data_IF_667710483131
#
_entry.id   IF_667710483131
#
_cell.length_a   1.000
_cell.length_b   1.000
_cell.length_c   1.000
_cell.angle_alpha   90.00
_cell.angle_beta   90.00
_cell.angle_gamma   90.00
#
_symmetry.space_group_name_H-M   'P 1'
#
loop_
_entity.id
_entity.type
_entity.pdbx_description
1 polymer ?
#
# COMPACT_ATOMS: atom_id res chain seq x y z
N UNK A 1 36.22 3.28 19.05
CA UNK A 1 35.86 2.94 17.92
C UNK A 1 34.49 2.06 18.16
N UNK A 2 33.20 2.48 17.96
CA UNK A 2 31.78 2.29 18.54
C UNK A 2 31.18 1.53 16.89
N UNK A 3 31.09 0.15 17.18
CA UNK A 3 30.98 -0.35 15.92
C UNK A 3 28.91 -0.80 15.74
N UNK A 4 27.79 0.26 14.85
CA UNK A 4 26.79 0.34 15.25
C UNK A 4 26.22 -0.90 14.74
N UNK A 5 25.38 -2.08 15.22
CA UNK A 5 24.91 -2.70 14.53
C UNK A 5 23.50 -2.06 13.89
N UNK A 6 23.65 -2.38 12.56
CA UNK A 6 22.70 -2.05 12.19
C UNK A 6 21.30 -3.27 12.35
N UNK A 7 20.31 -3.03 12.14
CA UNK A 7 19.01 -4.36 12.53
C UNK A 7 18.33 -4.02 11.35
N UNK A 8 18.86 -4.85 10.36
CA UNK A 8 18.23 -4.33 8.97
C UNK A 8 16.79 -5.28 9.04
N UNK A 9 15.99 -5.08 8.89
CA UNK A 9 14.36 -5.58 9.02
C UNK A 9 14.14 -6.63 7.70
N UNK A 10 14.65 -7.82 8.32
CA UNK A 10 14.04 -9.07 7.36
C UNK A 10 12.56 -8.91 6.80
N UNK A 11 12.37 -8.39 5.99
CA UNK A 11 11.25 -8.82 5.21
C UNK A 11 11.03 -10.84 4.93
N UNK A 12 10.46 -11.24 6.04
CA UNK A 12 10.20 -12.19 5.59
C UNK A 12 9.02 -12.17 4.56
N UNK A 13 9.55 -12.96 3.50
CA UNK A 13 8.47 -13.21 2.22
C UNK A 13 7.77 -14.32 3.02
N UNK A 14 6.98 -14.22 3.09
CA UNK A 14 5.94 -15.65 3.68
C UNK A 14 6.25 -16.58 2.34
N UNK A 15 6.82 -17.69 3.16
CA UNK A 15 6.79 -18.93 2.41
C UNK A 15 5.65 -19.27 2.31
N UNK A 16 5.33 -19.46 1.03
CA UNK A 16 4.00 -19.94 0.54
C UNK A 16 4.08 -21.16 1.11
N UNK A 17 3.19 -21.96 2.15
CA UNK A 17 3.58 -23.07 3.03
C UNK A 17 2.33 -23.73 1.43
N UNK A 18 3.00 -24.44 1.08
CA UNK A 18 1.77 -25.42 0.10
C UNK A 18 0.95 -26.18 0.68
N UNK A 19 0.20 -25.77 0.80
CA UNK A 19 -1.39 -26.73 1.75
C UNK A 19 -0.68 -27.97 1.16
N UNK A 20 -0.78 -28.72 1.74
CA UNK A 20 -1.24 -30.31 0.88
C UNK A 20 -2.46 -30.48 0.24
N UNK A 21 -2.26 -30.12 -1.57
CA UNK A 21 -3.16 -30.36 -2.38
C UNK A 21 -4.16 -31.22 -1.87
N UNK A 22 -5.41 -31.17 -1.53
CA UNK A 22 -6.46 -31.73 -1.39
C UNK A 22 -7.06 -32.26 -2.97
N UNK A 23 -7.17 -33.36 -2.77
CA UNK A 23 -7.72 -34.15 -3.75
C UNK A 23 -9.37 -33.21 -3.87
N UNK A 24 -9.28 -32.93 -5.49
CA UNK A 24 -10.61 -32.83 -5.55
C UNK A 24 -11.00 -33.49 -6.93
N UNK A 25 -12.19 -34.22 -6.17
CA UNK A 25 -12.73 -35.30 -6.91
C UNK A 25 -14.15 -34.44 -8.46
N UNK A 26 -13.77 -34.79 -9.33
CA UNK A 26 -14.54 -34.06 -10.37
C UNK A 26 -15.85 -35.19 -11.18
N UNK A 27 -16.80 -34.75 -10.85
CA UNK A 27 -18.16 -35.12 -11.12
C UNK A 27 -19.11 -35.40 -12.31
N UNK A 28 -18.20 -33.60 -12.74
CA UNK A 28 -18.94 -33.14 -13.67
C UNK A 28 -18.30 -31.91 -14.51
N UNK A 29 -18.14 -31.86 -15.54
CA UNK A 29 -17.51 -30.40 -16.09
C UNK A 29 -17.82 -28.98 -15.67
N UNK A 30 -19.04 -29.33 -15.29
CA UNK A 30 -19.41 -27.80 -14.32
C UNK A 30 -18.69 -27.73 -12.94
N UNK A 31 -18.38 -28.66 -12.85
CA UNK A 31 -17.38 -28.44 -11.18
C UNK A 31 -15.91 -28.50 -11.26
N UNK A 32 -15.67 -28.85 -12.62
CA UNK A 32 -14.49 -28.80 -13.27
C UNK A 32 -13.93 -27.18 -13.35
N UNK A 33 -15.38 -26.20 -13.71
CA UNK A 33 -14.95 -25.20 -14.20
C UNK A 33 -15.17 -24.49 -12.48
N UNK A 34 -15.61 -24.68 -12.17
CA UNK A 34 -15.92 -24.01 -10.67
C UNK A 34 -14.65 -23.86 -9.92
N UNK A 35 -13.75 -25.53 -9.95
CA UNK A 35 -13.35 -26.01 -9.37
C UNK A 35 -11.42 -24.98 -10.31
N UNK A 36 -11.90 -24.65 -11.19
CA UNK A 36 -10.60 -24.31 -11.79
C UNK A 36 -10.71 -22.91 -11.35
N UNK A 37 -11.64 -21.67 -11.38
CA UNK A 37 -12.07 -20.59 -10.79
C UNK A 37 -11.58 -20.50 -9.51
N UNK A 38 -12.30 -21.21 -8.25
CA UNK A 38 -11.64 -21.33 -7.31
C UNK A 38 -10.38 -21.53 -6.77
N UNK A 39 -9.26 -22.40 -7.64
CA UNK A 39 -8.09 -22.59 -6.78
C UNK A 39 -6.87 -22.88 -8.01
N UNK A 40 -7.22 -22.22 -9.50
CA UNK A 40 -6.40 -22.37 -10.50
C UNK A 40 -5.33 -20.76 -10.12
N UNK A 41 -4.42 -20.80 -9.90
CA UNK A 41 -2.87 -19.92 -9.90
C UNK A 41 -2.88 -19.29 -10.94
N UNK A 42 -3.54 -19.52 -12.47
CA UNK A 42 -3.18 -19.02 -13.51
C UNK A 42 -4.63 -17.83 -13.77
N UNK A 43 -5.74 -18.49 -13.17
CA UNK A 43 -6.92 -17.92 -13.03
C UNK A 43 -7.17 -16.84 -11.80
N UNK A 44 -5.85 -16.47 -10.84
CA UNK A 44 -5.74 -15.59 -9.72
C UNK A 44 -6.03 -13.84 -10.12
N UNK A 45 -5.79 -13.85 -11.29
CA UNK A 45 -5.47 -12.81 -11.98
C UNK A 45 -6.87 -12.32 -12.70
N UNK A 46 -7.56 -13.57 -12.93
CA UNK A 46 -9.61 -13.08 -13.52
C UNK A 46 -10.37 -12.59 -13.10
N UNK A 47 -10.35 -11.23 -13.08
CA UNK A 47 -11.78 -10.33 -12.64
C UNK A 47 -10.78 -9.25 -11.86
N UNK A 48 -9.24 -8.92 -11.66
CA UNK A 48 -8.80 -7.91 -11.21
C UNK A 48 -8.96 -6.52 -11.81
N UNK A 49 -9.35 -6.72 -12.78
CA UNK A 49 -9.94 -5.62 -13.98
C UNK A 49 -10.99 -4.92 -13.61
N UNK A 50 -12.15 -5.80 -13.25
CA UNK A 50 -13.23 -5.85 -12.81
C UNK A 50 -13.73 -5.04 -11.27
N UNK A 51 -12.54 -5.88 -10.76
CA UNK A 51 -12.57 -5.37 -9.24
C UNK A 51 -11.71 -3.87 -9.04
N UNK A 52 -10.86 -3.21 -9.98
CA UNK A 52 -10.47 -2.00 -10.11
C UNK A 52 -11.07 -1.17 -10.52
N UNK A 53 -11.96 -1.63 -11.42
CA UNK A 53 -13.14 -0.62 -11.79
C UNK A 53 -14.03 -0.69 -11.16
N UNK A 54 -14.52 -1.39 -10.15
CA UNK A 54 -15.25 -1.47 -9.20
C UNK A 54 -15.00 -0.41 -7.55
N UNK A 55 -13.79 -0.26 -7.84
CA UNK A 55 -13.22 0.29 -6.64
C UNK A 55 -12.53 1.35 -7.40
N UNK A 56 -12.39 1.91 -8.05
CA UNK A 56 -12.08 3.37 -9.28
C UNK A 56 -13.71 4.29 -8.91
N UNK A 57 -14.76 3.28 -8.73
CA UNK A 57 -15.67 3.83 -9.39
C UNK A 57 -16.56 4.39 -7.51
N UNK A 58 -16.04 3.32 -6.54
CA UNK A 58 -16.21 3.20 -5.00
C UNK A 58 -15.61 5.00 -4.69
N UNK A 59 -14.12 5.09 -4.85
CA UNK A 59 -13.29 5.97 -5.02
C UNK A 59 -13.86 7.47 -5.49
N UNK A 60 -14.16 7.10 -6.86
CA UNK A 60 -14.92 8.15 -7.69
C UNK A 60 -16.28 8.90 -7.00
N UNK A 61 -16.92 7.73 -6.63
CA UNK A 61 -18.30 8.85 -5.71
C UNK A 61 -18.09 9.49 -4.32
N UNK A 62 -16.61 9.65 -3.94
CA UNK A 62 -16.42 10.22 -2.69
C UNK A 62 -16.22 11.64 -3.12
N UNK A 63 -16.21 12.25 -4.44
CA UNK A 63 -16.38 13.49 -4.71
C UNK A 63 -17.45 14.39 -3.79
N UNK A 64 -16.67 15.81 -3.37
CA UNK A 64 -15.10 15.91 -4.04
C UNK A 64 -14.14 15.00 -2.70
N UNK A 65 -13.10 14.30 -3.57
CA UNK A 65 -12.14 13.56 -2.92
C UNK A 65 -11.29 14.50 -2.30
N UNK A 66 -11.19 14.19 -0.95
CA UNK A 66 -10.57 15.23 0.01
C UNK A 66 -8.70 14.78 0.13
N UNK A 67 -7.62 15.42 0.08
CA UNK A 67 -6.16 14.81 0.07
C UNK A 67 -5.52 15.36 1.34
N UNK A 68 -5.50 14.57 2.44
CA UNK A 68 -4.44 14.27 3.44
C UNK A 68 -3.32 14.63 2.98
N UNK A 69 -2.14 15.77 3.35
CA UNK A 69 -0.98 15.69 3.25
C UNK A 69 0.25 16.47 4.58
N UNK A 70 1.13 15.58 5.46
CA UNK A 70 1.70 15.66 6.33
C UNK A 70 3.29 16.11 5.83
N UNK A 71 4.00 16.61 6.16
CA UNK A 71 5.29 17.26 6.07
C UNK A 71 6.04 17.43 6.88
N UNK A 72 7.46 17.09 7.03
CA UNK A 72 8.07 17.36 8.04
C UNK A 72 9.66 17.87 7.78
N UNK A 73 9.87 18.61 7.98
CA UNK A 73 10.94 19.94 7.57
C UNK A 73 12.03 19.99 8.65
N UNK A 74 13.30 20.07 8.37
CA UNK A 74 14.50 20.41 9.54
C UNK A 74 15.11 21.80 8.92
N UNK A 75 14.80 22.68 9.76
CA UNK A 75 15.57 24.33 9.49
C UNK A 75 16.65 24.53 10.02
N UNK A 76 17.86 23.60 9.32
CA UNK A 76 19.48 23.50 9.87
C UNK A 76 19.89 24.77 9.36
N UNK A 77 19.72 25.73 8.72
CA UNK A 77 20.89 26.09 7.95
C UNK A 77 21.99 26.64 8.61
N UNK A 78 23.75 26.40 8.29
CA UNK A 78 24.76 27.06 8.93
C UNK A 78 24.69 27.94 8.34
N UNK A 79 24.14 29.42 8.61
CA UNK A 79 24.28 30.77 7.40
C UNK A 79 23.21 31.63 7.59
N UNK A 80 22.18 31.60 8.51
CA UNK A 80 21.61 32.64 9.16
C UNK A 80 21.82 33.52 10.33
N UNK A 81 22.00 34.62 9.88
CA UNK A 81 22.50 35.72 11.45
C UNK A 81 21.08 35.59 12.22
N UNK A 82 20.86 34.84 13.05
CA UNK A 82 19.74 34.87 13.95
C UNK A 82 19.11 33.22 14.44
N UNK A 83 18.34 33.01 15.32
CA UNK A 83 17.95 32.16 16.35
C UNK A 83 18.04 30.48 15.88
N UNK A 84 18.26 30.77 14.48
CA UNK A 84 18.30 28.93 14.14
C UNK A 84 19.22 28.11 13.95
N UNK A 85 20.42 28.46 15.45
CA UNK A 85 21.78 27.82 15.01
C UNK A 85 21.69 26.46 15.55
N UNK A 86 21.80 25.41 15.13
CA UNK A 86 22.02 23.54 15.65
C UNK A 86 20.83 23.47 15.21
N UNK A 87 20.90 22.05 14.82
CA UNK A 87 19.71 21.26 13.80
C UNK A 87 18.23 20.64 14.94
N UNK A 88 17.41 21.97 15.49
CA UNK A 88 16.89 21.11 16.51
C UNK A 88 15.41 21.67 15.60
N UNK A 89 15.09 22.40 15.13
CA UNK A 89 14.07 22.86 14.40
C UNK A 89 13.45 22.01 13.80
N UNK A 90 12.43 20.72 14.14
CA UNK A 90 11.51 20.00 13.51
C UNK A 90 10.26 20.66 13.18
N UNK A 91 9.85 21.23 11.93
CA UNK A 91 8.75 21.51 11.53
C UNK A 91 7.86 20.73 11.20
N UNK A 92 6.52 20.30 11.63
CA UNK A 92 5.52 19.56 10.93
C UNK A 92 4.31 20.22 10.99
N UNK A 93 4.10 20.12 8.98
CA UNK A 93 2.73 20.73 8.79
C UNK A 93 1.69 19.65 7.69
N UNK A 94 0.83 19.81 8.61
CA UNK A 94 -0.60 19.25 8.07
C UNK A 94 -1.36 19.57 7.50
N UNK A 95 -1.92 19.40 6.33
CA UNK A 95 -2.71 20.23 5.46
C UNK A 95 -3.63 19.04 4.89
N UNK A 96 -5.15 20.16 4.54
CA UNK A 96 -5.65 19.22 3.76
C UNK A 96 -6.76 19.94 2.64
N UNK A 97 -6.87 19.33 1.55
CA UNK A 97 -6.82 19.88 0.28
C UNK A 97 -8.52 19.32 -0.03
N UNK A 98 -9.31 19.99 -0.73
CA UNK A 98 -10.24 19.34 -1.39
C UNK A 98 -10.79 20.57 -3.01
N UNK A 99 -10.84 20.26 -3.69
CA UNK A 99 -10.91 20.20 -5.06
C UNK A 99 -12.47 20.92 -5.17
N UNK A 100 -13.35 22.35 -5.14
CA UNK A 100 -14.10 22.43 -5.38
C UNK A 100 -15.09 23.37 -6.50
N UNK A 101 -15.69 22.65 -7.55
CA UNK A 101 -16.13 22.84 -8.65
C UNK A 101 -17.65 23.64 -8.83
N UNK A 102 -17.37 24.68 -9.14
CA UNK A 102 -18.18 25.93 -8.99
C UNK A 102 -19.85 25.45 -10.22
#
# INVERSE_FOLDING_TARGET
MVASLAAIPAMAFGQDARAPAGSVTIISPKQAVEAALALSPALRGAGAAQQAARSDALQARLRPNPELRGTFENFGGVGGRGDYRGGRALETTIGIAQRIEC
#
